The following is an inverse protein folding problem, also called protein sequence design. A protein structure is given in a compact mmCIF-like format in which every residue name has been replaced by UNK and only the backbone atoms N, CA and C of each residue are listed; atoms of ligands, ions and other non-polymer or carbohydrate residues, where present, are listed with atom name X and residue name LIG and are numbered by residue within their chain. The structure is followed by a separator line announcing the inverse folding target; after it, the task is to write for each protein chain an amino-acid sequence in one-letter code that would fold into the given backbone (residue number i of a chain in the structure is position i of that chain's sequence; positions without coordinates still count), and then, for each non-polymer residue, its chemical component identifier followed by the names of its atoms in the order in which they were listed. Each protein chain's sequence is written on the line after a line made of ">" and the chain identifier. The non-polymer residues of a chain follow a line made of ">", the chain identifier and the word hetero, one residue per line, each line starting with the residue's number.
data_IF_965817732639
#
_entry.id   IF_965817732639
#
_cell.length_a   1.000
_cell.length_b   1.000
_cell.length_c   1.000
_cell.angle_alpha   90.00
_cell.angle_beta   90.00
_cell.angle_gamma   90.00
#
_symmetry.space_group_name_H-M   'P 1'
#
loop_
_entity.id
_entity.type
_entity.pdbx_description
1 polymer ?
#
# COMPACT_ATOMS: atom_id res chain seq x y z
N UNK A 1 -15.53 -2.64 1.82
CA UNK A 1 -15.73 -3.76 3.09
C UNK A 1 -15.94 -2.84 4.43
N UNK A 2 -14.71 -1.87 4.64
CA UNK A 2 -14.83 -1.24 5.58
C UNK A 2 -16.14 -0.55 5.81
N UNK A 3 -15.94 0.37 4.79
CA UNK A 3 -17.61 1.84 4.89
C UNK A 3 -19.03 0.54 5.51
N UNK A 4 -19.11 -0.12 3.90
CA UNK A 4 -20.39 -1.90 3.93
C UNK A 4 -20.22 -2.52 5.88
N UNK A 5 -19.93 -2.20 6.86
CA UNK A 5 -19.48 -3.50 7.73
C UNK A 5 -19.17 -4.53 7.65
N UNK A 6 -18.96 -4.62 6.27
CA UNK A 6 -17.91 -6.42 6.04
C UNK A 6 -16.46 -6.04 6.36
N UNK A 7 -15.67 -5.53 6.78
CA UNK A 7 -14.83 -5.62 7.22
C UNK A 7 -15.31 -4.20 9.36
N UNK A 8 -14.57 -5.37 9.81
CA UNK A 8 -14.29 -4.26 11.34
C UNK A 8 -13.23 -3.75 11.55
N UNK A 9 -13.38 -2.50 12.20
CA UNK A 9 -12.15 -1.75 12.80
C UNK A 9 -10.91 -2.69 13.43
N UNK A 10 -10.74 -3.77 13.35
CA UNK A 10 -9.90 -5.11 13.87
C UNK A 10 -9.25 -5.32 12.83
N UNK A 11 -10.52 -5.33 11.37
CA UNK A 11 -9.54 -5.88 10.16
C UNK A 11 -10.27 -7.70 10.03
N UNK A 12 -11.13 -7.67 10.71
CA UNK A 12 -12.05 -9.10 10.50
C UNK A 12 -12.84 -8.72 9.49
N UNK A 13 -12.88 -9.87 8.85
CA UNK A 13 -14.27 -10.29 7.78
C UNK A 13 -14.95 -10.66 8.81
N UNK A 14 -16.23 -10.04 8.64
CA UNK A 14 -18.16 -10.12 9.62
C UNK A 14 -18.50 -11.31 8.92
N UNK A 15 -18.26 -12.44 9.53
CA UNK A 15 -19.34 -13.56 8.91
C UNK A 15 -20.48 -13.41 9.39
N UNK A 16 -20.99 -13.10 10.25
CA UNK A 16 -22.41 -12.17 10.56
C UNK A 16 -23.11 -11.80 9.60
N UNK A 17 -22.49 -11.27 8.18
CA UNK A 17 -23.03 -9.96 7.48
C UNK A 17 -23.32 -10.93 6.58
N UNK A 18 -22.63 -12.20 6.24
CA UNK A 18 -22.58 -13.26 5.40
C UNK A 18 -24.48 -13.55 5.30
N UNK A 19 -24.99 -13.67 6.05
CA UNK A 19 -26.27 -13.21 5.95
C UNK A 19 -27.36 -12.65 4.69
N UNK A 20 -26.77 -11.68 4.73
CA UNK A 20 -27.23 -10.04 4.09
C UNK A 20 -26.00 -9.98 2.69
N UNK A 21 -25.14 -10.76 2.24
CA UNK A 21 -23.93 -10.61 1.03
C UNK A 21 -23.74 -11.93 0.77
N UNK A 22 -24.44 -12.19 -0.70
CA UNK A 22 -23.77 -13.53 -1.33
C UNK A 22 -21.94 -13.27 -1.48
N UNK A 23 -21.63 -12.39 -1.34
CA UNK A 23 -20.19 -12.26 -1.28
C UNK A 23 -19.34 -12.45 -0.73
N UNK A 24 -19.90 -13.18 0.90
CA UNK A 24 -18.98 -13.46 1.81
C UNK A 24 -19.12 -15.06 1.79
N UNK A 25 -17.99 -15.87 1.95
CA UNK A 25 -18.27 -16.85 2.03
C UNK A 25 -16.88 -17.74 3.07
N UNK A 26 -17.37 -18.87 3.48
CA UNK A 26 -16.13 -19.80 4.55
C UNK A 26 -15.44 -19.29 4.23
N UNK A 27 -14.57 -19.44 4.67
CA UNK A 27 -12.99 -20.16 4.77
C UNK A 27 -11.98 -20.28 5.90
N UNK A 28 -12.75 -21.68 5.66
CA UNK A 28 -12.14 -22.61 7.54
C UNK A 28 -12.58 -22.13 8.29
N UNK A 29 -11.92 -21.81 9.37
CA UNK A 29 -12.33 -21.14 10.45
C UNK A 29 -12.74 -19.13 10.53
N UNK A 30 -12.54 -18.90 8.80
CA UNK A 30 -12.26 -17.23 8.62
C UNK A 30 -13.78 -17.24 7.76
N UNK A 31 -13.37 -15.56 7.13
CA UNK A 31 -14.43 -15.53 6.16
C UNK A 31 -13.43 -15.07 5.14
N UNK A 32 -14.43 -14.84 3.51
CA UNK A 32 -13.31 -14.69 2.48
C UNK A 32 -15.03 -13.29 2.11
N UNK A 33 -14.25 -12.42 1.38
CA UNK A 33 -14.96 -11.88 0.72
C UNK A 33 -14.96 -11.91 -1.19
N UNK A 34 -15.85 -12.19 -2.29
CA UNK A 34 -15.49 -12.26 -3.57
C UNK A 34 -16.14 -10.66 -3.85
N UNK A 35 -15.15 -10.48 -4.33
CA UNK A 35 -14.71 -9.03 -4.99
C UNK A 35 -15.65 -9.31 -6.65
N UNK A 36 -14.56 -10.24 -7.19
CA UNK A 36 -15.52 -10.26 -8.35
C UNK A 36 -15.32 -12.06 -8.64
N UNK A 37 -15.65 -12.51 -10.22
CA UNK A 37 -15.92 -14.05 -10.38
C UNK A 37 -14.74 -14.86 -9.63
N UNK A 38 -13.47 -14.24 -10.27
CA UNK A 38 -12.27 -15.20 -10.02
C UNK A 38 -11.24 -14.23 -9.15
N UNK A 39 -12.27 -13.21 -8.18
CA UNK A 39 -11.06 -12.41 -6.99
C UNK A 39 -11.77 -12.30 -5.87
N UNK A 40 -11.30 -13.07 -5.05
CA UNK A 40 -11.35 -13.18 -3.82
C UNK A 40 -10.56 -12.71 -2.64
N UNK A 41 -10.92 -12.08 -2.08
CA UNK A 41 -10.06 -11.26 -0.83
C UNK A 41 -10.32 -11.81 0.47
N UNK A 42 -9.54 -12.50 1.29
CA UNK A 42 -9.10 -13.60 2.28
C UNK A 42 -8.94 -12.40 3.20
N UNK A 43 -9.35 -13.75 4.55
CA UNK A 43 -8.83 -13.03 6.05
C UNK A 43 -7.03 -12.45 6.06
N UNK A 44 -6.64 -13.25 5.40
CA UNK A 44 -4.93 -13.54 5.03
C UNK A 44 -4.63 -12.01 4.33
N UNK A 45 -5.07 -12.24 3.18
CA UNK A 45 -4.93 -11.06 2.69
C UNK A 45 -5.15 -9.65 3.21
N UNK A 46 -5.85 -9.53 3.93
CA UNK A 46 -6.18 -8.49 4.79
C UNK A 46 -5.27 -7.80 5.96
N UNK A 47 -4.39 -9.43 6.79
CA UNK A 47 -3.68 -9.40 7.51
C UNK A 47 -2.46 -8.70 6.94
N UNK A 48 -2.20 -9.35 5.49
CA UNK A 48 -0.66 -8.92 4.84
C UNK A 48 -1.01 -7.62 4.22
N UNK A 49 -2.15 -6.77 4.21
CA UNK A 49 -1.94 -5.79 3.94
C UNK A 49 -2.08 -4.47 5.45
N UNK A 50 -2.43 -5.11 6.07
CA UNK A 50 -2.06 -4.67 7.92
C UNK A 50 -0.94 -4.47 7.81
N UNK A 51 0.08 -5.40 7.83
CA UNK A 51 1.16 -5.68 8.30
C UNK A 51 1.75 -4.85 7.28
N UNK A 52 1.60 -4.38 6.21
CA UNK A 52 2.59 -3.65 4.81
C UNK A 52 2.43 -2.43 5.40
N UNK A 53 1.26 -1.76 5.79
CA UNK A 53 0.29 -0.49 6.03
C UNK A 53 1.18 -0.52 7.32
N UNK A 54 1.52 -0.81 8.26
CA UNK A 54 2.05 -0.90 9.55
C UNK A 54 3.45 -0.49 9.60
N UNK A 55 4.20 -1.25 9.02
CA UNK A 55 5.48 -1.74 8.32
C UNK A 55 5.96 0.06 7.46
N UNK A 56 5.45 0.44 6.21
CA UNK A 56 5.31 1.69 5.68
C UNK A 56 5.16 2.87 6.49
N UNK A 57 4.01 2.65 7.65
CA UNK A 57 3.69 3.76 8.49
C UNK A 57 4.60 4.37 9.47
N UNK A 58 5.22 3.05 9.88
CA UNK A 58 6.47 3.02 10.98
C UNK A 58 7.72 3.57 10.39
N UNK A 59 7.89 3.07 9.28
CA UNK A 59 9.06 3.43 8.76
C UNK A 59 9.02 5.38 8.15
N UNK A 60 8.39 5.31 7.54
CA UNK A 60 7.91 7.25 7.30
C UNK A 60 8.09 8.04 8.95
N UNK A 61 7.36 7.28 9.42
CA UNK A 61 7.27 8.15 10.77
C UNK A 61 8.69 8.55 11.38
N UNK A 62 9.20 7.15 11.62
CA UNK A 62 10.54 7.63 12.21
C UNK A 62 11.51 8.04 11.36
N UNK A 63 11.45 7.95 10.03
CA UNK A 63 12.22 9.10 9.23
C UNK A 63 12.04 10.24 9.51
N UNK A 64 10.71 10.75 9.82
CA UNK A 64 10.05 12.50 9.71
C UNK A 64 10.56 12.88 11.50
N UNK A 65 10.35 11.81 12.27
CA UNK A 65 10.84 11.87 13.25
C UNK A 65 12.32 12.26 13.61
N UNK A 66 13.04 11.57 13.05
CA UNK A 66 14.63 11.55 13.18
C UNK A 66 14.83 12.63 12.69
N UNK A 67 14.31 13.53 11.28
CA UNK A 67 14.29 14.73 10.65
C UNK A 67 13.85 15.89 11.45
N UNK A 68 12.95 15.64 12.61
CA UNK A 68 12.27 16.86 12.85
C UNK A 68 11.47 17.36 12.32
N UNK A 69 10.40 16.71 11.03
CA UNK A 69 9.40 16.80 9.76
C UNK A 69 8.23 16.63 10.42
N UNK A 70 6.98 17.39 10.23
CA UNK A 70 5.78 17.36 10.99
C UNK A 70 5.08 17.02 9.60
N UNK A 71 5.62 17.29 8.38
CA UNK A 71 5.07 17.19 6.72
C UNK A 71 5.89 17.27 5.88
N UNK A 72 5.44 16.58 5.02
CA UNK A 72 6.59 16.51 3.90
C UNK A 72 5.47 17.40 2.40
N UNK A 73 6.33 18.42 2.15
CA UNK A 73 5.91 19.04 0.57
C UNK A 73 5.83 18.03 -0.16
N UNK A 74 6.31 16.66 -0.28
CA UNK A 74 6.59 15.96 -1.88
C UNK A 74 6.74 14.67 -1.37
N UNK A 75 6.09 13.57 -1.82
CA UNK A 75 6.23 11.92 -1.94
C UNK A 75 6.56 11.80 -3.28
N UNK A 76 8.03 11.20 -3.74
CA UNK A 76 7.74 9.97 -5.17
C UNK A 76 8.08 8.34 -4.73
N UNK A 77 6.85 8.10 -5.29
CA UNK A 77 6.88 6.46 -5.12
C UNK A 77 8.05 5.86 -6.08
N UNK A 78 9.14 5.74 -6.22
CA UNK A 78 10.09 5.02 -6.84
C UNK A 78 9.72 3.37 -6.89
N UNK A 79 9.93 2.80 -8.20
CA UNK A 79 9.96 1.49 -7.74
C UNK A 79 9.08 1.07 -8.97
N UNK A 80 8.81 0.00 -9.94
CA UNK A 80 7.62 -0.72 -10.89
C UNK A 80 6.45 0.02 -9.81
N UNK A 81 6.39 -0.67 -8.22
CA UNK A 81 5.10 -0.96 -8.12
C UNK A 81 4.43 0.30 -8.19
N UNK A 82 4.97 1.07 -7.51
CA UNK A 82 5.16 2.63 -7.36
C UNK A 82 3.74 3.35 -8.46
N UNK A 83 4.37 2.53 -9.50
CA UNK A 83 3.10 3.33 -10.66
C UNK A 83 1.85 3.11 -10.45
N UNK A 84 1.56 1.70 -10.36
CA UNK A 84 0.13 0.93 -9.85
C UNK A 84 -0.31 2.06 -8.52
N UNK A 85 0.20 2.10 -7.60
CA UNK A 85 -0.54 2.92 -6.40
C UNK A 85 -1.05 4.21 -7.22
N UNK A 86 -2.61 3.60 -6.60
CA UNK A 86 -3.47 4.93 -6.02
C UNK A 86 -2.69 6.20 -4.78
N UNK A 87 -2.11 7.47 -5.40
CA UNK A 87 -1.83 8.06 -4.32
C UNK A 87 -2.95 8.49 -3.29
N UNK A 88 -4.03 8.79 -3.72
CA UNK A 88 -5.42 9.16 -2.79
C UNK A 88 -5.45 7.64 -1.56
N UNK A 89 -5.77 6.69 -1.97
CA UNK A 89 -5.83 5.44 -1.42
C UNK A 89 -4.92 5.35 -0.65
N UNK A 90 -3.57 5.33 -1.00
CA UNK A 90 -2.34 5.20 -0.37
C UNK A 90 -2.56 6.10 0.92
N UNK A 91 -2.84 7.50 0.93
CA UNK A 91 -2.89 8.12 2.10
C UNK A 91 -3.82 7.96 2.79
N UNK A 92 -4.99 7.47 2.53
CA UNK A 92 -6.22 7.03 3.22
C UNK A 92 -5.86 6.32 4.07
N UNK A 93 -5.07 5.07 3.27
CA UNK A 93 -4.09 3.83 4.17
C UNK A 93 -3.45 4.05 5.22
N UNK A 94 -2.25 5.32 5.03
CA UNK A 94 -1.50 5.57 5.63
C UNK A 94 -0.38 4.85 5.57
N UNK A 95 -0.36 4.73 4.38
CA UNK A 95 0.86 3.77 3.62
C UNK A 95 2.16 4.84 3.23
N UNK A 96 1.41 6.24 3.04
CA UNK A 96 2.63 6.96 2.81
C UNK A 96 2.01 8.40 3.38
N UNK A 97 3.09 9.40 4.07
CA UNK A 97 2.97 10.98 4.56
C UNK A 97 1.44 11.30 4.07
N UNK A 98 1.04 12.07 4.62
CA UNK A 98 -0.16 13.25 3.93
C UNK A 98 1.14 14.41 3.17
N UNK A 99 0.18 14.88 1.92
CA UNK A 99 0.84 15.89 1.36
C UNK A 99 0.05 16.47 0.36
N UNK A 100 -0.22 17.08 -0.15
CA UNK A 100 -0.96 17.51 -1.55
C UNK A 100 -0.61 16.57 -2.93
N UNK A 101 -1.88 16.00 -3.10
CA UNK A 101 -2.11 14.90 -4.14
C UNK A 101 -1.80 15.41 -5.33
N UNK A 102 -1.30 16.40 -5.63
CA UNK A 102 -0.76 16.92 -7.10
C UNK A 102 0.85 16.82 -6.90
N UNK A 103 1.23 16.74 -5.63
CA UNK A 103 2.47 16.78 -4.83
C UNK A 103 2.97 15.32 -5.10
N UNK A 104 2.41 14.17 -5.03
CA UNK A 104 2.40 12.69 -5.36
C UNK A 104 3.20 12.01 -6.54
N UNK A 105 4.07 11.95 -6.69
CA UNK A 105 4.48 11.20 -8.55
C UNK A 105 5.35 10.04 -8.11
N UNK A 106 4.75 8.99 -9.41
CA UNK A 106 5.63 7.60 -9.65
C UNK A 106 6.93 8.31 -10.18
N UNK A 107 7.80 7.56 -9.98
CA UNK A 107 9.53 7.70 -10.35
C UNK A 107 9.29 6.90 -11.32
N UNK A 108 8.77 5.65 -11.60
CA UNK A 108 8.61 4.24 -12.37
C UNK A 108 9.50 3.49 -11.60
N UNK A 109 10.44 3.11 -12.48
CA UNK A 109 11.53 1.66 -12.16
C UNK A 109 12.77 2.30 -12.41
N UNK A 110 13.42 2.53 -10.98
CA UNK A 110 14.13 3.67 -10.85
C UNK A 110 15.39 2.83 -10.37
N UNK A 111 14.99 1.95 -9.89
CA UNK A 111 16.39 0.83 -9.83
C UNK A 111 16.90 0.15 -11.04
N UNK A 112 16.09 -0.15 -12.10
CA UNK A 112 15.96 -0.35 -13.52
C UNK A 112 16.58 0.41 -13.97
N UNK A 113 16.31 1.72 -14.01
CA UNK A 113 17.23 2.87 -15.02
C UNK A 113 18.62 2.77 -14.05
N UNK A 114 18.72 2.98 -12.86
CA UNK A 114 20.35 3.50 -12.88
C UNK A 114 20.89 1.95 -12.85
N UNK A 115 20.93 0.79 -12.74
CA UNK A 115 21.47 0.03 -13.30
C UNK A 115 21.62 -0.21 -14.51
N UNK A 116 21.19 0.03 -15.39
CA UNK A 116 21.09 0.87 -16.85
C UNK A 116 22.30 1.51 -17.01
N UNK A 117 21.98 2.84 -16.56
CA UNK A 117 22.79 3.94 -16.51
C UNK A 117 24.57 3.70 -15.76
N UNK A 118 24.28 2.92 -15.05
CA UNK A 118 25.41 2.05 -14.54
C UNK A 118 26.43 0.97 -15.07
N UNK A 119 25.22 -0.04 -15.97
CA UNK A 119 25.77 -0.54 -16.76
C UNK A 119 26.36 0.00 -18.40
N UNK A 120 25.69 1.33 -18.73
CA UNK A 120 26.00 1.74 -20.39
C UNK A 120 26.94 3.04 -20.20
N UNK A 121 27.48 3.92 -18.60
CA UNK A 121 28.18 4.81 -18.51
C UNK A 121 28.99 4.89 -17.23
N UNK A 122 30.28 4.53 -18.17
CA UNK A 122 31.39 4.17 -17.01
C UNK A 122 31.42 5.61 -15.79
N UNK A 123 31.60 6.98 -16.51
CA UNK A 123 31.08 8.18 -15.71
C UNK A 123 30.23 7.83 -14.19
N UNK A 124 28.96 7.20 -14.38
CA UNK A 124 27.51 7.27 -13.58
C UNK A 124 28.31 6.25 -12.25
N UNK A 125 28.86 4.90 -12.89
CA UNK A 125 29.57 4.18 -12.11
C UNK A 125 30.49 4.68 -10.84
N UNK A 126 31.18 6.00 -10.98
CA UNK A 126 31.92 6.54 -10.26
C UNK A 126 31.60 7.51 -8.78
N UNK A 127 30.10 7.62 -9.14
CA UNK A 127 29.22 8.52 -8.50
C UNK A 127 28.42 7.91 -7.54
N UNK A 128 28.12 6.50 -8.02
CA UNK A 128 28.09 5.49 -6.36
C UNK A 128 28.89 4.31 -5.87
#
# INVERSE_FOLDING_TARGET
>A
MYLSGILSTDGVIDGTVAACSPRIEEDGRTFAYRVAENVVVTQNDVRAIQLAKAALHAGFRLLMDKMELKKVDRVVLAGAFGTHIDPKYAMVLGMIPDCELENVRAAGNSAGTGARMALLNKGARREI
#
